data_IF_253195136719
#
_entry.id   IF_253195136719
#
_cell.length_a   1.000
_cell.length_b   1.000
_cell.length_c   1.000
_cell.angle_alpha   90.00
_cell.angle_beta   90.00
_cell.angle_gamma   90.00
#
_symmetry.space_group_name_H-M   'P 1'
#
loop_
_entity.id
_entity.type
_entity.pdbx_description
1 polymer ?
#
# COMPACT_ATOMS: atom_id res chain seq x y z
N UNK A 1 49.04 2.55 22.67
CA UNK A 1 47.71 3.68 22.94
C UNK A 1 48.35 4.51 23.76
N UNK A 2 48.79 4.56 25.05
CA UNK A 2 49.21 5.92 25.13
C UNK A 2 50.51 6.83 25.09
N UNK A 3 51.76 5.71 24.28
CA UNK A 3 52.32 6.31 24.00
C UNK A 3 51.94 7.23 22.87
N UNK A 4 51.09 6.79 21.88
CA UNK A 4 50.55 7.61 20.64
C UNK A 4 50.05 8.67 21.28
N UNK A 5 49.29 8.60 22.42
CA UNK A 5 48.91 10.00 22.63
C UNK A 5 49.54 11.17 23.64
N UNK A 6 50.75 10.34 24.19
CA UNK A 6 51.60 11.09 24.46
C UNK A 6 52.65 11.44 23.61
N UNK A 7 53.01 10.80 22.47
CA UNK A 7 53.76 11.49 21.03
C UNK A 7 52.90 12.85 20.31
N UNK A 8 51.51 12.36 20.35
CA UNK A 8 50.66 13.56 19.43
C UNK A 8 50.60 14.73 20.82
N UNK A 9 50.39 14.84 21.98
CA UNK A 9 50.08 15.48 22.80
C UNK A 9 51.92 16.50 22.72
N UNK A 10 52.61 15.75 22.73
CA UNK A 10 53.95 16.35 22.41
C UNK A 10 54.47 16.99 21.42
N UNK A 11 53.71 16.61 20.16
CA UNK A 11 53.57 17.37 18.64
C UNK A 11 52.71 18.52 18.97
N UNK A 12 51.45 18.64 19.52
CA UNK A 12 50.75 19.92 19.97
C UNK A 12 51.41 20.67 20.54
N UNK A 13 52.01 20.08 21.39
CA UNK A 13 53.13 21.19 22.46
C UNK A 13 53.78 22.30 22.07
N UNK A 14 54.61 21.87 20.99
CA UNK A 14 55.80 21.98 19.31
C UNK A 14 55.31 23.07 19.06
N UNK A 15 53.63 23.21 19.03
CA UNK A 15 52.58 24.01 18.22
C UNK A 15 52.36 25.56 18.78
N UNK A 16 52.69 26.35 18.72
CA UNK A 16 52.87 27.89 19.49
C UNK A 16 51.07 28.41 19.96
N UNK A 17 50.65 28.84 20.21
CA UNK A 17 49.55 29.81 20.53
C UNK A 17 49.21 30.45 19.43
N UNK A 18 49.93 31.07 18.72
CA UNK A 18 49.76 31.80 16.73
C UNK A 18 49.24 30.77 16.03
N UNK A 19 49.67 29.67 16.22
CA UNK A 19 49.98 28.65 15.37
C UNK A 19 47.91 28.01 15.11
N UNK A 20 47.92 27.81 16.84
CA UNK A 20 46.01 27.48 16.83
C UNK A 20 45.40 28.16 16.04
N UNK A 21 45.57 29.31 16.29
CA UNK A 21 44.14 30.25 15.96
C UNK A 21 45.00 30.32 14.20
N UNK A 22 45.92 29.99 13.71
CA UNK A 22 45.65 29.91 12.20
C UNK A 22 45.37 28.59 11.60
N UNK A 23 44.96 27.56 12.50
CA UNK A 23 44.62 26.52 11.95
C UNK A 23 42.99 26.28 12.23
N UNK A 24 42.54 27.09 13.55
CA UNK A 24 41.51 27.47 13.75
C UNK A 24 40.54 28.15 12.25
N UNK A 25 41.47 29.22 11.94
CA UNK A 25 40.70 30.10 10.75
C UNK A 25 40.81 28.90 9.40
N UNK A 26 41.84 28.24 8.97
CA UNK A 26 42.17 27.32 7.92
C UNK A 26 41.20 25.96 8.49
N UNK A 27 40.36 25.67 9.20
CA UNK A 27 39.50 24.73 9.97
C UNK A 27 37.98 25.75 9.30
N UNK A 28 37.54 26.71 9.87
CA UNK A 28 36.65 27.71 9.55
C UNK A 28 36.35 27.62 8.17
N UNK A 29 37.66 28.03 7.51
CA UNK A 29 37.50 27.96 6.07
C UNK A 29 36.85 26.68 5.01
N UNK A 30 37.42 25.29 5.77
CA UNK A 30 36.97 24.10 5.07
C UNK A 30 35.67 24.28 5.75
N UNK A 31 34.81 24.49 6.43
CA UNK A 31 33.82 24.38 6.88
C UNK A 31 32.55 25.11 6.12
N UNK A 32 33.24 26.08 5.95
CA UNK A 32 32.82 27.43 4.49
C UNK A 32 32.77 26.63 3.74
N UNK A 33 33.69 25.75 2.96
CA UNK A 33 33.59 25.37 1.66
C UNK A 33 32.57 24.25 1.42
N UNK A 34 32.56 23.55 2.72
CA UNK A 34 31.67 22.52 2.60
C UNK A 34 30.29 22.98 3.05
N UNK A 35 29.69 23.82 3.46
CA UNK A 35 28.34 23.97 3.69
C UNK A 35 28.31 25.36 2.12
N UNK A 36 29.33 25.43 1.48
CA UNK A 36 29.13 25.84 -0.28
C UNK A 36 28.46 24.72 -1.10
N UNK A 37 29.44 24.13 -0.39
CA UNK A 37 29.62 22.87 -1.44
C UNK A 37 27.88 22.32 -1.43
N UNK A 38 27.41 21.89 -0.15
CA UNK A 38 26.52 21.50 0.31
C UNK A 38 25.09 22.46 -0.26
N UNK A 39 25.26 23.49 -0.36
CA UNK A 39 24.27 24.52 -0.61
C UNK A 39 24.39 24.43 -2.47
N UNK A 40 25.38 24.54 -3.12
CA UNK A 40 25.40 23.58 -4.62
C UNK A 40 25.23 22.67 -4.92
N UNK A 41 25.11 21.92 -3.88
CA UNK A 41 24.37 19.84 -4.47
C UNK A 41 23.01 20.51 -3.99
N UNK A 42 22.35 20.99 -3.46
CA UNK A 42 20.63 21.05 -3.01
C UNK A 42 19.99 21.82 -3.96
N UNK A 43 20.76 22.74 -4.46
CA UNK A 43 20.40 23.65 -5.96
C UNK A 43 20.35 22.73 -7.08
N UNK A 44 21.38 22.05 -7.47
CA UNK A 44 21.32 21.01 -8.22
C UNK A 44 20.18 19.76 -8.46
N UNK A 45 19.65 18.94 -7.12
CA UNK A 45 19.17 18.23 -6.63
C UNK A 45 17.36 19.14 -6.56
N UNK A 46 17.45 20.25 -6.56
CA UNK A 46 16.39 20.88 -6.72
C UNK A 46 15.87 21.62 -8.11
N UNK A 47 17.42 22.21 -9.12
CA UNK A 47 16.68 22.19 -10.36
C UNK A 47 16.77 21.07 -10.97
N UNK A 48 17.14 19.72 -10.68
CA UNK A 48 16.62 18.32 -11.87
C UNK A 48 15.59 18.17 -11.28
N UNK A 49 14.70 18.31 -9.62
CA UNK A 49 13.41 18.05 -9.86
C UNK A 49 12.72 18.99 -10.63
N UNK A 50 12.87 20.47 -11.18
CA UNK A 50 12.10 20.98 -11.24
C UNK A 50 11.94 20.94 -12.82
N UNK A 51 12.97 20.23 -13.78
CA UNK A 51 13.48 19.99 -14.70
C UNK A 51 12.15 18.10 -15.02
N UNK A 52 12.36 17.93 -14.48
CA UNK A 52 11.55 16.25 -14.20
C UNK A 52 10.32 16.78 -14.25
N UNK A 53 9.62 18.48 -13.55
CA UNK A 53 8.26 18.54 -13.21
C UNK A 53 7.71 18.86 -14.86
N UNK A 54 8.14 20.18 -15.19
CA UNK A 54 8.68 20.56 -16.37
C UNK A 54 8.08 19.84 -17.40
N UNK A 55 9.13 18.77 -17.74
CA UNK A 55 8.73 18.19 -19.18
C UNK A 55 7.48 17.26 -18.65
N UNK A 56 6.94 17.31 -18.26
CA UNK A 56 5.49 16.31 -18.06
C UNK A 56 4.75 17.14 -18.09
N UNK A 57 5.06 18.74 -17.85
CA UNK A 57 3.89 19.99 -18.18
C UNK A 57 3.95 19.28 -19.97
N UNK A 58 3.70 18.87 -20.82
CA UNK A 58 3.65 18.77 -21.88
C UNK A 58 2.17 18.59 -22.02
N UNK A 59 1.34 20.32 -21.75
CA UNK A 59 0.38 20.35 -21.86
C UNK A 59 -0.55 18.74 -22.57
N UNK A 60 -0.92 18.71 -21.74
CA UNK A 60 -2.13 17.31 -21.84
C UNK A 60 -3.12 17.51 -22.27
N UNK A 61 -3.55 17.96 -23.31
CA UNK A 61 -4.59 18.41 -23.86
C UNK A 61 -5.84 17.13 -23.36
N UNK A 62 -6.63 16.95 -22.53
CA UNK A 62 -7.62 16.29 -21.74
C UNK A 62 -8.29 15.83 -22.70
N UNK A 63 -8.66 17.26 -23.73
CA UNK A 63 -9.96 16.93 -24.24
C UNK A 63 -9.77 15.83 -25.64
N UNK A 64 -8.10 15.80 -26.42
CA UNK A 64 -7.76 14.39 -26.97
C UNK A 64 -7.45 13.45 -26.25
N UNK A 65 -7.47 13.17 -25.06
CA UNK A 65 -7.44 12.33 -24.11
C UNK A 65 -8.60 11.65 -24.24
N UNK A 66 -9.63 12.35 -23.35
CA UNK A 66 -11.04 11.70 -23.33
C UNK A 66 -11.73 11.42 -25.03
N UNK A 67 -11.04 11.95 -25.87
CA UNK A 67 -11.57 11.50 -27.40
C UNK A 67 -11.09 10.00 -27.72
N UNK A 68 -10.11 10.10 -27.40
CA UNK A 68 -9.03 8.98 -27.48
C UNK A 68 -9.76 7.78 -26.70
N UNK A 69 -10.05 8.08 -24.99
CA UNK A 69 -10.51 6.85 -24.42
C UNK A 69 -11.84 6.53 -24.50
N UNK A 70 -12.76 7.25 -25.40
CA UNK A 70 -13.69 7.09 -25.36
C UNK A 70 -13.94 6.30 -26.96
N UNK A 71 -13.19 6.28 -27.94
CA UNK A 71 -12.60 5.55 -29.24
C UNK A 71 -12.19 4.32 -28.89
N UNK A 72 -11.32 4.46 -27.98
CA UNK A 72 -10.95 3.04 -27.50
C UNK A 72 -11.90 2.01 -26.93
N UNK A 73 -12.30 0.84 -27.35
CA UNK A 73 -13.14 -0.28 -26.86
C UNK A 73 -12.26 -0.60 -25.58
N UNK A 74 -12.91 -0.99 -24.50
CA UNK A 74 -12.41 -1.43 -23.33
C UNK A 74 -11.40 -2.43 -23.72
N UNK A 75 -9.94 -2.75 -23.82
CA UNK A 75 -9.15 -2.98 -24.27
C UNK A 75 -9.31 -5.00 -22.62
N UNK A 76 -10.29 -5.83 -23.52
CA UNK A 76 -9.94 -6.98 -22.75
C UNK A 76 -8.20 -7.26 -21.97
N UNK A 77 -8.13 -6.76 -20.82
CA UNK A 77 -7.08 -7.38 -20.12
C UNK A 77 -6.92 -8.75 -20.00
N UNK A 78 -5.62 -9.58 -20.87
CA UNK A 78 -5.68 -10.79 -20.85
C UNK A 78 -5.21 -10.73 -19.42
N UNK A 79 -5.68 -11.47 -18.65
CA UNK A 79 -5.38 -11.86 -16.75
C UNK A 79 -4.06 -12.72 -17.14
N UNK A 80 -3.25 -12.85 -16.53
CA UNK A 80 -2.05 -13.65 -16.34
C UNK A 80 -2.85 -14.82 -15.51
N UNK A 81 -2.40 -16.15 -15.94
CA UNK A 81 -2.92 -17.31 -15.00
C UNK A 81 -3.15 -16.84 -13.44
N UNK A 82 -2.07 -16.27 -12.61
CA UNK A 82 -1.67 -15.63 -11.66
C UNK A 82 -2.64 -14.97 -10.86
N UNK A 83 -3.09 -13.89 -11.86
CA UNK A 83 -3.94 -12.82 -12.31
C UNK A 83 -5.34 -13.03 -11.95
N UNK A 84 -5.55 -14.12 -12.78
CA UNK A 84 -6.98 -14.78 -12.74
C UNK A 84 -7.20 -15.22 -11.39
N UNK A 85 -6.42 -16.42 -10.58
CA UNK A 85 -6.18 -17.14 -9.02
C UNK A 85 -6.85 -16.11 -7.87
N UNK A 86 -5.97 -15.05 -8.28
CA UNK A 86 -5.71 -14.11 -6.94
C UNK A 86 -7.54 -13.41 -7.20
N UNK A 87 -7.85 -13.43 -8.83
CA UNK A 87 -9.76 -12.51 -8.73
C UNK A 87 -10.13 -13.58 -8.29
N UNK A 88 -10.16 -14.63 -8.37
CA UNK A 88 -11.03 -15.63 -7.94
C UNK A 88 -10.97 -15.85 -6.70
N UNK A 89 -9.76 -15.82 -5.98
CA UNK A 89 -9.84 -15.91 -4.41
C UNK A 89 -10.05 -14.60 -3.60
N UNK A 90 -10.17 -13.31 -4.75
CA UNK A 90 -10.27 -11.98 -3.81
C UNK A 90 -11.90 -11.76 -3.91
N UNK A 91 -12.67 -12.80 -4.32
CA UNK A 91 -13.94 -12.85 -4.91
C UNK A 91 -14.52 -13.55 -3.63
N UNK A 92 -15.02 -13.28 -2.32
CA UNK A 92 -15.75 -13.87 -0.79
C UNK A 92 -16.89 -13.68 -1.64
N UNK A 93 -17.78 -14.51 -1.66
CA UNK A 93 -18.86 -15.07 -1.77
C UNK A 93 -19.79 -14.68 0.01
N UNK A 94 -21.07 -13.78 -0.45
CA UNK A 94 -22.36 -13.53 0.48
C UNK A 94 -22.51 -14.63 1.51
N UNK A 95 -22.58 -15.72 1.30
CA UNK A 95 -22.65 -17.16 1.79
C UNK A 95 -21.64 -17.63 3.06
N UNK A 96 -20.16 -17.56 2.24
CA UNK A 96 -19.15 -17.47 2.62
C UNK A 96 -18.41 -16.35 4.13
N UNK A 97 -18.95 -15.09 3.81
CA UNK A 97 -19.11 -14.18 4.91
C UNK A 97 -20.11 -14.88 5.62
N UNK A 98 -20.93 -14.96 5.66
CA UNK A 98 -22.22 -15.52 6.54
C UNK A 98 -21.44 -17.17 7.43
N UNK A 99 -20.98 -17.94 6.75
CA UNK A 99 -20.16 -18.65 7.20
C UNK A 99 -19.04 -18.88 7.99
N UNK A 100 -18.34 -17.53 8.13
CA UNK A 100 -17.20 -17.06 8.24
C UNK A 100 -17.38 -16.11 9.82
N UNK A 101 -18.69 -15.77 9.33
CA UNK A 101 -18.90 -14.78 10.85
C UNK A 101 -19.74 -15.67 12.00
N UNK A 102 -20.04 -17.09 11.43
CA UNK A 102 -20.79 -17.67 12.61
C UNK A 102 -19.27 -18.44 13.01
N UNK A 103 -17.91 -18.65 12.44
CA UNK A 103 -17.11 -19.71 13.09
C UNK A 103 -16.33 -18.83 13.84
N UNK A 104 -16.37 -17.19 13.49
CA UNK A 104 -15.38 -16.85 14.40
C UNK A 104 -16.12 -15.97 15.59
N UNK A 105 -16.10 -17.27 16.58
CA UNK A 105 -16.64 -16.58 18.37
C UNK A 105 -15.96 -16.20 18.96
N UNK A 106 -15.94 -14.72 18.85
CA UNK A 106 -14.74 -13.39 19.97
C UNK A 106 -15.47 -13.59 21.28
N UNK A 107 -14.52 -14.27 21.80
CA UNK A 107 -14.59 -14.55 23.32
C UNK A 107 -14.73 -12.96 24.05
N UNK A 108 -16.03 -12.32 24.40
CA UNK A 108 -16.00 -11.20 25.14
C UNK A 108 -15.34 -11.40 26.29
N UNK A 109 -14.12 -10.19 26.25
CA UNK A 109 -13.33 -9.81 27.56
C UNK A 109 -14.47 -8.67 28.30
N UNK A 110 -14.95 -9.38 29.54
CA UNK A 110 -16.26 -8.80 30.06
C UNK A 110 -15.84 -6.94 30.72
N UNK A 111 -14.45 -6.46 30.22
CA UNK A 111 -13.86 -5.67 30.59
C UNK A 111 -14.68 -4.27 30.29
N UNK A 112 -15.85 -3.67 30.58
CA UNK A 112 -17.30 -3.01 30.12
C UNK A 112 -16.69 -1.50 30.76
N UNK A 113 -15.59 -1.27 29.94
CA UNK A 113 -15.44 0.79 29.94
C UNK A 113 -16.54 1.57 29.62
N UNK A 114 -17.55 2.08 30.60
CA UNK A 114 -18.68 3.07 30.05
C UNK A 114 -17.76 4.45 30.69
N UNK A 115 -17.38 5.18 29.65
CA UNK A 115 -17.89 6.84 29.26
C UNK A 115 -19.09 7.08 28.43
N UNK A 116 -19.88 7.79 29.44
CA UNK A 116 -21.15 8.04 29.16
C UNK A 116 -22.14 8.01 27.81
N UNK A 117 -21.16 7.94 26.37
CA UNK A 117 -21.52 8.79 25.08
C UNK A 117 -21.27 7.33 24.45
N UNK A 118 -20.54 6.63 24.84
CA UNK A 118 -19.83 5.78 23.69
C UNK A 118 -19.25 3.82 24.46
N UNK A 119 -20.31 2.97 23.84
CA UNK A 119 -19.49 1.81 25.00
C UNK A 119 -18.55 0.88 24.04
N UNK A 120 -17.08 1.06 24.83
CA UNK A 120 -15.81 0.33 24.13
C UNK A 120 -15.83 -0.97 24.33
N UNK A 121 -16.45 -2.31 23.21
CA UNK A 121 -15.94 -3.38 23.89
C UNK A 121 -14.87 -3.99 23.41
N UNK A 122 -13.38 -4.63 24.01
CA UNK A 122 -12.52 -5.08 23.64
C UNK A 122 -12.74 -6.36 23.12
N UNK A 123 -12.00 -7.05 22.34
CA UNK A 123 -12.03 -8.67 21.53
C UNK A 123 -10.63 -8.92 21.43
N UNK A 124 -10.33 -10.37 22.42
CA UNK A 124 -9.76 -10.84 22.23
C UNK A 124 -8.85 -11.67 20.96
N UNK A 125 -8.08 -11.37 20.30
CA UNK A 125 -7.80 -11.83 18.94
C UNK A 125 -7.09 -13.15 18.95
N UNK A 126 -6.66 -13.74 20.53
CA UNK A 126 -5.35 -14.56 20.77
C UNK A 126 -5.92 -15.94 20.40
N UNK A 127 -7.00 -16.61 20.80
CA UNK A 127 -7.84 -17.59 21.11
C UNK A 127 -8.40 -17.75 19.52
N UNK A 128 -8.09 -17.35 18.43
CA UNK A 128 -8.71 -17.62 16.89
C UNK A 128 -8.38 -19.00 16.30
N UNK A 129 -6.94 -19.54 17.08
CA UNK A 129 -6.42 -20.70 16.60
C UNK A 129 -6.53 -22.11 17.14
N UNK A 130 -7.78 -22.42 17.42
CA UNK A 130 -8.16 -23.65 17.99
C UNK A 130 -8.71 -24.55 16.65
N UNK A 131 -7.61 -25.34 16.82
CA UNK A 131 -7.34 -26.34 15.52
C UNK A 131 -8.81 -27.28 15.38
N UNK A 132 -8.45 -27.33 13.77
CA UNK A 132 -9.29 -28.27 13.10
C UNK A 132 -9.22 -28.07 11.69
N UNK A 133 -8.04 -28.85 11.03
CA UNK A 133 -7.78 -29.37 9.80
C UNK A 133 -7.46 -30.36 9.80
N UNK A 134 -7.87 -31.18 9.41
CA UNK A 134 -7.70 -32.53 8.75
C UNK A 134 -9.43 -33.24 8.47
N UNK A 135 -9.42 -32.80 6.94
CA UNK A 135 -10.27 -33.83 6.44
C UNK A 135 -10.26 -32.94 4.94
N UNK A 136 -9.94 -33.76 3.80
CA UNK A 136 -10.10 -33.50 2.03
C UNK A 136 -11.41 -34.29 1.98
N UNK A 137 -12.16 -32.75 1.97
CA UNK A 137 -13.42 -32.54 1.28
C UNK A 137 -13.43 -32.29 -0.27
N UNK A 138 -13.59 -33.55 -0.93
CA UNK A 138 -13.85 -33.01 -2.51
C UNK A 138 -14.86 -32.06 -2.65
N UNK A 139 -14.91 -31.32 -4.50
CA UNK A 139 -15.10 -30.72 -4.60
C UNK A 139 -16.68 -30.64 -4.74
N UNK A 140 -17.30 -30.11 -4.09
CA UNK A 140 -18.63 -29.77 -3.98
C UNK A 140 -19.29 -29.38 -4.92
N UNK A 141 -20.15 -30.36 -5.51
CA UNK A 141 -21.08 -29.99 -7.12
C UNK A 141 -22.06 -29.19 -6.63
N UNK A 142 -21.57 -27.73 -7.41
CA UNK A 142 -22.70 -26.44 -7.53
C UNK A 142 -23.57 -27.21 -8.20
N UNK A 143 -25.01 -26.57 -7.42
CA UNK A 143 -26.33 -27.18 -7.83
C UNK A 143 -26.27 -26.41 -9.34
N UNK A 144 -25.78 -26.94 -10.53
CA UNK A 144 -26.49 -26.19 -11.69
C UNK A 144 -27.71 -26.35 -11.57
N UNK A 145 -28.40 -24.77 -12.11
CA UNK A 145 -29.58 -24.75 -12.71
C UNK A 145 -30.73 -25.86 -13.12
N UNK A 146 -31.45 -26.86 -12.60
CA UNK A 146 -31.86 -27.91 -13.42
C UNK A 146 -32.44 -27.21 -14.90
N UNK A 147 -32.36 -27.71 -16.16
CA UNK A 147 -33.03 -27.00 -17.33
C UNK A 147 -34.09 -26.80 -17.00
N UNK A 148 -35.37 -27.64 -16.27
CA UNK A 148 -36.70 -27.46 -16.02
C UNK A 148 -37.04 -26.27 -15.49
N UNK A 149 -35.71 -25.60 -14.66
CA UNK A 149 -36.16 -24.55 -14.06
C UNK A 149 -35.59 -22.90 -14.82
N UNK A 150 -34.66 -23.25 -15.81
CA UNK A 150 -34.75 -22.33 -16.67
C UNK A 150 -35.29 -22.22 -18.00
N UNK A 151 -35.95 -23.27 -17.96
CA UNK A 151 -37.04 -23.15 -19.45
C UNK A 151 -38.48 -22.42 -18.72
N UNK A 152 -38.67 -22.65 -17.04
CA UNK A 152 -39.54 -21.77 -16.55
C UNK A 152 -39.22 -20.61 -16.43
N UNK A 153 -38.52 -20.25 -15.86
CA UNK A 153 -37.75 -18.99 -16.01
C UNK A 153 -37.62 -18.27 -16.96
N UNK A 154 -37.45 -18.72 -18.37
CA UNK A 154 -37.60 -18.25 -19.54
C UNK A 154 -38.95 -17.57 -19.89
N UNK A 155 -39.82 -18.45 -19.89
CA UNK A 155 -41.12 -18.70 -20.20
C UNK A 155 -42.07 -17.07 -19.46
N UNK A 156 -41.42 -17.59 -17.91
CA UNK A 156 -42.12 -15.89 -17.07
C UNK A 156 -41.39 -14.72 -18.01
N UNK A 157 -40.16 -15.17 -18.35
CA UNK A 157 -39.44 -13.56 -19.33
C UNK A 157 -40.15 -13.10 -20.13
N UNK A 158 -41.01 -14.08 -21.03
CA UNK A 158 -41.44 -13.71 -22.53
C UNK A 158 -42.45 -13.47 -22.24
N UNK A 159 -43.24 -13.66 -21.14
CA UNK A 159 -44.78 -13.44 -20.19
C UNK A 159 -44.73 -12.52 -19.94
N UNK A 160 -43.64 -11.73 -19.26
CA UNK A 160 -43.32 -10.06 -18.92
C UNK A 160 -42.90 -9.44 -19.87
N UNK A 161 -42.35 -9.64 -20.95
CA UNK A 161 -42.16 -9.02 -21.86
C UNK A 161 -43.39 -8.68 -23.03
N UNK A 162 -44.25 -9.58 -23.38
CA UNK A 162 -45.41 -9.22 -23.52
C UNK A 162 -46.38 -8.70 -22.68
N UNK A 163 -46.32 -8.19 -21.70
CA UNK A 163 -47.10 -7.92 -20.64
C UNK A 163 -46.62 -6.16 -20.77
N UNK A 164 -45.18 -6.25 -21.09
CA UNK A 164 -44.77 -4.45 -21.19
C UNK A 164 -44.54 -4.37 -22.98
N UNK A 165 -45.28 -4.77 -23.55
CA UNK A 165 -45.35 -4.69 -24.95
C UNK A 165 -46.52 -4.41 -25.26
N UNK A 166 -47.67 -3.87 -24.07
CA UNK A 166 -49.16 -3.89 -24.52
C UNK A 166 -49.74 -2.66 -24.03
#
# INVERSE_FOLDING_TARGET
MKDLIYNLGGFLHLLTWKDFVIMALVFLILVLLLVIYYLIKVKDLKESEVKIFEKNERELDLEQISKKLETEEPRQIKLTDYEEEQEDKAIISYQELLERSKTISFDEIDDEYQNFEVKIKKINLDETNNEKKEEKKEPSKVPMISDDKETDFLLALKKLQNKLSK
#
